data_IF_692244294974
#
_entry.id   IF_692244294974
#
_cell.length_a   1.000
_cell.length_b   1.000
_cell.length_c   1.000
_cell.angle_alpha   90.00
_cell.angle_beta   90.00
_cell.angle_gamma   90.00
#
_symmetry.space_group_name_H-M   'P 1'
#
loop_
_entity.id
_entity.type
_entity.pdbx_description
1 polymer ?
#
# COMPACT_ATOMS: atom_id res chain seq x y z
N UNK A 1 -65.25 -10.24 45.71
CA UNK A 1 -65.78 -9.69 44.11
C UNK A 1 -64.92 -8.40 43.91
N UNK A 2 -64.60 -8.74 42.58
CA UNK A 2 -63.44 -8.24 41.89
C UNK A 2 -63.45 -6.61 42.47
N UNK A 3 -62.37 -6.46 42.68
CA UNK A 3 -61.90 -4.61 42.69
C UNK A 3 -61.76 -4.74 40.98
N UNK A 4 -62.06 -3.45 40.33
CA UNK A 4 -62.18 -2.90 38.70
C UNK A 4 -60.57 -2.48 38.79
N UNK A 5 -59.40 -3.00 37.98
CA UNK A 5 -57.80 -2.42 37.80
C UNK A 5 -58.56 -1.81 36.40
N UNK A 6 -58.45 -0.67 36.60
CA UNK A 6 -58.35 0.58 34.93
C UNK A 6 -56.94 -0.09 34.17
N UNK A 7 -57.43 -0.37 33.20
CA UNK A 7 -56.42 -0.27 31.83
C UNK A 7 -56.69 0.93 30.99
N UNK A 8 -56.08 1.86 31.35
CA UNK A 8 -55.81 2.72 30.50
C UNK A 8 -55.08 2.40 28.78
N UNK A 9 -55.83 2.92 27.95
CA UNK A 9 -54.87 2.85 26.85
C UNK A 9 -53.53 3.19 26.45
N UNK A 10 -52.99 2.88 26.42
CA UNK A 10 -51.42 3.84 25.90
C UNK A 10 -51.33 4.06 24.02
N UNK A 11 -51.96 5.24 24.22
CA UNK A 11 -51.68 6.18 22.58
C UNK A 11 -50.45 6.34 22.52
N UNK A 12 -49.79 5.79 21.63
CA UNK A 12 -48.33 6.61 21.41
C UNK A 12 -48.50 7.44 19.98
N UNK A 13 -48.37 8.71 20.48
CA UNK A 13 -48.43 9.69 19.59
C UNK A 13 -46.59 10.11 19.39
N UNK A 14 -46.53 9.14 18.20
CA UNK A 14 -45.19 9.16 17.22
C UNK A 14 -46.04 10.29 16.46
N UNK A 15 -45.34 11.71 16.40
CA UNK A 15 -45.54 12.11 15.21
C UNK A 15 -45.24 12.07 13.85
N UNK A 16 -46.16 12.04 12.72
CA UNK A 16 -45.33 11.69 11.60
C UNK A 16 -44.48 12.78 11.22
N UNK A 17 -44.14 13.87 11.58
CA UNK A 17 -43.06 14.70 11.40
C UNK A 17 -41.66 14.02 11.86
N UNK A 18 -41.34 13.16 13.17
CA UNK A 18 -40.40 12.33 13.43
C UNK A 18 -39.83 10.94 12.54
N UNK A 19 -40.53 10.86 11.62
CA UNK A 19 -40.75 9.90 10.74
C UNK A 19 -40.32 10.28 9.40
N UNK A 20 -40.52 12.20 8.83
CA UNK A 20 -40.28 12.56 7.91
C UNK A 20 -38.50 13.12 8.41
N UNK A 21 -38.56 13.73 9.05
CA UNK A 21 -37.20 14.14 9.77
C UNK A 21 -36.21 12.76 9.59
N UNK A 22 -36.62 11.53 9.61
CA UNK A 22 -35.67 10.69 9.73
C UNK A 22 -35.40 10.27 8.21
N UNK A 23 -36.68 10.46 7.58
CA UNK A 23 -36.24 10.09 5.53
C UNK A 23 -35.62 11.43 4.97
N UNK A 24 -35.77 12.56 5.76
CA UNK A 24 -35.13 14.11 4.99
C UNK A 24 -33.54 13.72 5.48
N UNK A 25 -33.18 13.02 6.89
CA UNK A 25 -31.50 13.05 6.65
C UNK A 25 -31.13 11.69 6.10
N UNK A 26 -31.79 10.72 5.85
CA UNK A 26 -31.25 9.74 4.62
C UNK A 26 -31.11 10.53 3.57
N UNK A 27 -31.55 11.54 3.10
CA UNK A 27 -31.60 11.90 1.79
C UNK A 27 -30.43 12.90 1.69
N UNK A 28 -29.93 13.01 2.66
CA UNK A 28 -28.64 13.87 1.99
C UNK A 28 -27.67 13.38 1.34
N UNK A 29 -27.29 13.81 0.36
CA UNK A 29 -26.61 13.80 -0.79
C UNK A 29 -25.31 13.47 -0.57
N UNK A 30 -24.50 12.91 0.48
CA UNK A 30 -23.13 13.15 1.09
C UNK A 30 -22.50 12.93 -0.19
N UNK A 31 -21.74 14.21 -0.74
CA UNK A 31 -20.58 14.62 -1.06
C UNK A 31 -19.05 13.95 -0.81
N UNK A 32 -18.45 13.06 -1.13
CA UNK A 32 -16.96 12.78 -0.64
C UNK A 32 -16.01 14.18 -1.10
N UNK A 33 -15.43 14.86 -0.35
CA UNK A 33 -14.43 15.77 -0.98
C UNK A 33 -13.66 15.47 -1.79
N UNK A 34 -13.88 15.56 -3.22
CA UNK A 34 -12.97 15.14 -4.15
C UNK A 34 -11.71 16.32 -4.42
N UNK A 35 -10.71 15.13 -4.89
CA UNK A 35 -9.15 15.84 -5.02
C UNK A 35 -9.42 16.50 -6.22
N UNK A 36 -8.54 17.76 -6.90
CA UNK A 36 -8.58 18.08 -7.72
C UNK A 36 -8.28 16.72 -9.20
N UNK A 37 -8.66 16.75 -10.02
CA UNK A 37 -8.98 15.54 -11.34
C UNK A 37 -9.82 14.23 -10.37
N UNK A 38 -10.20 14.36 -8.99
CA UNK A 38 -11.17 13.32 -8.88
C UNK A 38 -12.14 13.28 -9.57
N UNK A 39 -12.66 12.04 -10.00
CA UNK A 39 -13.97 12.02 -10.79
C UNK A 39 -14.62 11.06 -10.28
N UNK A 40 -15.96 11.31 -9.72
CA UNK A 40 -17.17 9.75 -9.16
C UNK A 40 -17.47 8.59 -10.85
N UNK A 41 -16.95 7.87 -10.48
CA UNK A 41 -17.00 6.75 -11.58
C UNK A 41 -18.78 6.08 -11.41
N UNK A 42 -19.25 5.71 -10.06
CA UNK A 42 -20.31 5.22 -9.54
C UNK A 42 -20.50 5.05 -8.22
N UNK A 43 -21.98 5.15 -8.15
CA UNK A 43 -22.64 5.42 -6.88
C UNK A 43 -23.59 4.22 -5.94
N UNK A 44 -23.47 3.82 -5.04
CA UNK A 44 -24.28 3.27 -4.57
C UNK A 44 -24.76 3.27 -2.93
N UNK A 45 -25.85 4.10 -2.91
CA UNK A 45 -26.22 4.29 -0.96
C UNK A 45 -27.10 3.19 -0.62
N UNK A 46 -27.72 3.27 0.75
CA UNK A 46 -28.17 2.07 1.50
C UNK A 46 -26.77 0.74 1.44
N UNK A 47 -26.13 0.95 1.50
CA UNK A 47 -24.79 -0.38 1.24
C UNK A 47 -24.07 -0.63 2.52
N UNK A 48 -24.22 -2.16 3.29
CA UNK A 48 -23.78 -2.36 4.44
C UNK A 48 -22.37 -2.71 4.78
N UNK A 49 -21.66 -1.95 5.30
CA UNK A 49 -20.11 -2.29 5.56
C UNK A 49 -19.58 -3.09 6.42
N UNK A 50 -19.45 -4.32 6.20
CA UNK A 50 -18.72 -5.45 7.37
C UNK A 50 -16.78 -5.30 7.19
N UNK A 51 -16.85 -5.01 8.53
CA UNK A 51 -15.38 -5.18 9.00
C UNK A 51 -14.97 -6.32 10.00
N UNK A 52 -13.94 -7.34 9.45
CA UNK A 52 -13.38 -8.14 10.41
C UNK A 52 -12.77 -7.41 11.50
N UNK A 53 -13.42 -7.05 12.57
CA UNK A 53 -12.31 -6.78 13.98
C UNK A 53 -12.34 -7.46 14.83
N UNK A 54 -11.54 -7.62 15.29
CA UNK A 54 -11.45 -8.15 16.99
C UNK A 54 -11.96 -7.57 17.87
N UNK A 55 -13.17 -7.74 18.60
CA UNK A 55 -13.27 -7.29 20.08
C UNK A 55 -13.19 -8.34 21.07
N UNK A 56 -12.03 -7.68 21.97
CA UNK A 56 -12.09 -8.73 23.28
C UNK A 56 -13.45 -9.08 23.87
N UNK A 57 -14.04 -10.13 23.87
CA UNK A 57 -15.46 -10.47 24.36
C UNK A 57 -14.74 -11.78 25.11
N UNK A 58 -15.36 -12.59 25.93
CA UNK A 58 -14.55 -13.55 26.76
C UNK A 58 -15.05 -14.67 26.28
N UNK A 59 -15.69 -14.94 25.09
CA UNK A 59 -15.90 -16.00 24.42
C UNK A 59 -15.37 -15.87 22.67
N UNK A 60 -14.49 -15.91 22.37
CA UNK A 60 -13.93 -15.68 20.77
C UNK A 60 -14.90 -16.15 19.76
N UNK A 61 -15.81 -15.37 19.51
CA UNK A 61 -16.60 -14.67 18.11
C UNK A 61 -16.22 -13.14 17.92
N UNK A 62 -15.75 -13.10 16.48
CA UNK A 62 -15.98 -11.90 15.61
C UNK A 62 -17.52 -11.68 15.59
N UNK A 63 -17.31 -10.40 16.49
CA UNK A 63 -18.57 -10.01 15.40
C UNK A 63 -18.40 -8.73 14.79
N UNK A 64 -18.83 -8.67 13.44
CA UNK A 64 -19.18 -7.99 12.65
C UNK A 64 -19.57 -7.53 12.82
N UNK A 65 -18.98 -5.79 13.17
CA UNK A 65 -19.95 -4.60 13.49
C UNK A 65 -20.35 -3.86 11.91
N UNK A 66 -21.79 -4.26 11.63
CA UNK A 66 -22.32 -3.50 10.31
C UNK A 66 -22.68 -1.83 10.72
N UNK A 67 -22.12 -1.41 9.58
CA UNK A 67 -22.40 -0.16 9.36
C UNK A 67 -22.56 0.31 8.30
N UNK A 68 -23.89 1.22 7.76
CA UNK A 68 -25.04 1.57 6.81
C UNK A 68 -24.25 3.10 6.24
N UNK A 69 -24.23 3.11 5.33
CA UNK A 69 -24.00 4.49 4.09
C UNK A 69 -23.63 3.94 3.11
N UNK A 70 -23.54 5.45 2.31
CA UNK A 70 -22.73 5.71 0.94
C UNK A 70 -21.64 4.62 0.43
N UNK A 71 -21.78 4.23 -0.77
CA UNK A 71 -20.23 3.21 -1.45
C UNK A 71 -19.86 4.26 -2.71
N UNK A 72 -18.67 4.96 -2.79
CA UNK A 72 -18.68 5.68 -4.25
C UNK A 72 -17.12 5.67 -4.48
N UNK A 73 -16.81 5.19 -5.75
CA UNK A 73 -16.05 4.76 -6.77
C UNK A 73 -15.78 6.04 -7.47
N UNK A 74 -14.11 6.42 -7.50
CA UNK A 74 -13.46 7.61 -7.85
C UNK A 74 -12.82 6.83 -9.00
N UNK A 75 -11.87 7.51 -9.78
CA UNK A 75 -10.63 7.66 -10.46
C UNK A 75 -9.71 7.29 -9.44
N UNK A 76 -9.67 7.52 -8.53
CA UNK A 76 -8.65 7.47 -7.25
C UNK A 76 -9.13 6.16 -6.06
N UNK A 77 -10.07 5.99 -5.49
CA UNK A 77 -10.18 5.68 -3.98
C UNK A 77 -11.41 5.10 -4.60
N UNK A 78 -12.03 3.72 -3.52
CA UNK A 78 -13.44 3.72 -2.98
C UNK A 78 -13.61 4.45 -1.87
N UNK A 79 -14.66 5.34 -1.36
CA UNK A 79 -14.94 6.16 -0.59
C UNK A 79 -16.11 5.20 -0.05
N UNK A 80 -16.18 5.45 1.42
CA UNK A 80 -17.25 5.10 2.17
C UNK A 80 -18.30 5.74 2.94
N UNK A 81 -18.84 6.43 3.38
CA UNK A 81 -18.97 7.39 4.03
C UNK A 81 -20.24 7.11 5.02
N UNK A 82 -20.57 6.82 6.70
CA UNK A 82 -21.61 6.45 7.02
C UNK A 82 -23.11 7.23 7.11
N UNK A 83 -23.85 7.26 6.85
CA UNK A 83 -25.06 7.58 7.67
C UNK A 83 -24.94 8.40 8.90
N UNK A 84 -24.70 7.86 9.97
CA UNK A 84 -25.54 8.21 11.26
C UNK A 84 -23.94 9.11 12.13
N UNK A 85 -23.16 9.96 11.16
CA UNK A 85 -22.47 10.87 11.68
C UNK A 85 -21.20 10.75 12.92
N UNK A 86 -21.20 9.10 13.42
CA UNK A 86 -20.19 8.44 14.40
C UNK A 86 -19.33 8.52 13.83
N UNK A 87 -18.48 9.19 13.31
CA UNK A 87 -17.08 9.30 13.24
C UNK A 87 -16.46 9.97 14.27
N UNK A 88 -17.10 9.97 15.63
CA UNK A 88 -16.45 10.87 16.79
C UNK A 88 -16.01 9.64 17.93
N UNK A 89 -14.54 9.51 17.92
CA UNK A 89 -13.51 9.41 18.99
C UNK A 89 -13.34 7.90 19.09
N UNK A 90 -12.11 7.84 17.66
CA UNK A 90 -11.02 6.64 18.08
C UNK A 90 -10.10 7.06 17.35
N UNK A 91 -8.92 8.31 18.04
CA UNK A 91 -8.43 9.60 17.59
C UNK A 91 -7.08 8.77 18.57
N UNK A 92 -6.51 7.84 17.77
CA UNK A 92 -4.94 7.13 18.21
C UNK A 92 -4.15 6.50 16.97
N UNK A 93 -4.23 7.02 15.70
CA UNK A 93 -3.54 6.47 14.81
C UNK A 93 -3.29 7.60 13.93
N UNK A 94 -1.77 7.69 13.06
CA UNK A 94 -1.60 8.66 11.45
C UNK A 94 -2.58 8.12 10.60
N UNK A 95 -3.52 9.66 11.06
CA UNK A 95 -4.11 10.14 9.86
C UNK A 95 -3.67 10.02 8.02
N UNK A 96 -4.49 9.72 7.53
CA UNK A 96 -4.01 9.89 5.51
C UNK A 96 -5.03 10.89 5.06
N UNK A 97 -3.98 12.11 4.94
CA UNK A 97 -4.62 13.16 4.47
C UNK A 97 -5.76 13.06 3.06
N UNK A 98 -5.66 12.13 2.38
CA UNK A 98 -6.48 11.70 1.11
C UNK A 98 -7.25 11.12 1.71
N UNK A 99 -6.97 10.00 2.16
CA UNK A 99 -8.06 8.98 2.57
C UNK A 99 -8.60 9.07 3.88
N UNK A 100 -10.25 8.68 4.27
CA UNK A 100 -10.87 8.72 5.27
C UNK A 100 -10.80 6.68 5.45
N UNK A 101 -11.28 7.05 6.99
CA UNK A 101 -11.04 5.63 7.51
C UNK A 101 -11.25 4.41 7.03
N UNK A 102 -12.31 4.21 6.22
CA UNK A 102 -13.10 3.27 5.58
C UNK A 102 -12.93 3.52 3.97
N UNK A 103 -11.64 4.82 3.61
CA UNK A 103 -11.43 4.67 2.20
C UNK A 103 -10.45 3.66 1.83
N UNK A 104 -10.03 3.16 0.31
CA UNK A 104 -9.45 2.47 0.05
C UNK A 104 -9.09 2.99 -1.73
N UNK A 105 -7.53 3.22 -1.23
CA UNK A 105 -6.74 4.06 -3.04
C UNK A 105 -7.13 2.61 -3.48
N UNK A 106 -7.38 2.70 -4.80
CA UNK A 106 -7.88 1.95 -5.62
C UNK A 106 -6.18 0.72 -6.34
N UNK A 107 -5.23 1.53 -6.40
CA UNK A 107 -4.19 0.94 -6.26
C UNK A 107 -3.87 0.17 -5.16
N UNK A 108 -4.40 0.28 -4.02
CA UNK A 108 -4.02 -0.45 -3.17
C UNK A 108 -4.98 -1.52 -2.79
N UNK A 109 -5.65 -2.05 -3.98
CA UNK A 109 -6.81 -3.14 -4.19
C UNK A 109 -5.95 -3.97 -4.86
N UNK A 110 -5.94 -5.54 -4.05
CA UNK A 110 -5.06 -6.67 -4.37
C UNK A 110 -5.91 -7.50 -5.11
N UNK A 111 -7.63 -7.97 -4.35
CA UNK A 111 -8.31 -8.79 -5.26
C UNK A 111 -10.04 -8.06 -4.82
N UNK A 112 -10.76 -8.41 -6.00
CA UNK A 112 -12.25 -8.31 -5.88
C UNK A 112 -12.75 -9.33 -6.11
N UNK A 113 -13.94 -9.77 -5.31
CA UNK A 113 -14.64 -10.68 -5.35
C UNK A 113 -16.17 -10.29 -5.46
N UNK A 114 -17.46 -11.17 -5.98
CA UNK A 114 -18.55 -10.49 -6.08
C UNK A 114 -19.06 -12.01 -5.14
N UNK A 115 -20.30 -11.95 -4.28
CA UNK A 115 -20.53 -12.09 -4.13
C UNK A 115 -22.06 -13.06 -4.28
N UNK A 116 -22.80 -13.87 -4.95
CA UNK A 116 -23.79 -14.13 -5.30
C UNK A 116 -24.61 -15.17 -5.07
N UNK A 117 -25.64 -15.40 -4.28
CA UNK A 117 -26.04 -16.51 -3.58
C UNK A 117 -25.38 -17.15 -3.17
N UNK A 118 -24.44 -16.45 -2.17
CA UNK A 118 -23.50 -17.16 -1.20
C UNK A 118 -22.35 -17.74 -2.02
N UNK A 119 -22.47 -17.49 -3.00
CA UNK A 119 -21.08 -17.80 -3.99
C UNK A 119 -19.89 -17.13 -4.18
N UNK A 120 -18.77 -17.28 -3.93
CA UNK A 120 -18.14 -15.81 -3.92
C UNK A 120 -17.40 -16.57 -5.57
N UNK A 121 -17.25 -15.20 -6.08
CA UNK A 121 -16.25 -15.27 -7.44
C UNK A 121 -15.81 -14.20 -7.71
N UNK A 122 -14.20 -14.48 -8.31
CA UNK A 122 -13.31 -13.55 -8.59
C UNK A 122 -14.53 -12.37 -9.77
N UNK A 123 -13.78 -10.59 -9.55
CA UNK A 123 -14.15 -9.84 -10.67
C UNK A 123 -12.57 -9.92 -11.47
N UNK A 124 -12.90 -9.33 -12.34
CA UNK A 124 -11.65 -9.93 -13.09
C UNK A 124 -12.21 -9.29 -15.29
N UNK A 125 -11.46 -9.15 -15.82
CA UNK A 125 -11.56 -8.88 -17.24
C UNK A 125 -12.13 -10.22 -18.26
N UNK A 126 -11.29 -11.72 -17.19
CA UNK A 126 -12.43 -13.27 -17.92
C UNK A 126 -14.03 -13.07 -17.40
N UNK A 127 -14.02 -12.48 -16.72
CA UNK A 127 -15.29 -13.22 -15.79
C UNK A 127 -16.59 -11.68 -15.94
N UNK A 128 -17.60 -12.03 -16.22
CA UNK A 128 -18.65 -11.36 -16.54
C UNK A 128 -19.03 -10.84 -15.22
N UNK A 129 -19.66 -10.02 -14.62
CA UNK A 129 -20.32 -9.72 -13.31
C UNK A 129 -21.53 -10.12 -13.35
N UNK A 130 -22.04 -11.04 -12.32
CA UNK A 130 -23.39 -11.06 -11.75
C UNK A 130 -24.31 -9.98 -11.92
N UNK A 131 -25.43 -10.05 -12.78
CA UNK A 131 -26.54 -9.16 -12.82
C UNK A 131 -27.35 -8.59 -11.32
N UNK A 132 -26.73 -9.88 -9.88
CA UNK A 132 -27.32 -9.38 -9.20
C UNK A 132 -25.71 -9.86 -8.34
N UNK A 133 -25.44 -8.92 -7.72
CA UNK A 133 -24.30 -9.03 -7.06
C UNK A 133 -24.85 -8.54 -5.30
N UNK A 134 -25.06 -9.73 -4.56
CA UNK A 134 -25.12 -9.54 -3.32
C UNK A 134 -24.17 -8.45 -2.08
N UNK A 135 -23.25 -8.63 -2.35
CA UNK A 135 -22.22 -7.88 -2.19
C UNK A 135 -20.62 -8.12 -2.72
N UNK A 136 -19.84 -7.22 -2.42
CA UNK A 136 -18.27 -7.18 -2.77
C UNK A 136 -17.49 -7.39 -1.60
N UNK A 137 -16.34 -8.32 -1.66
CA UNK A 137 -15.29 -8.14 -0.69
C UNK A 137 -13.87 -7.45 -1.57
N UNK A 138 -13.45 -6.97 -0.97
CA UNK A 138 -12.23 -6.32 -1.52
C UNK A 138 -11.25 -6.85 -0.38
N UNK A 139 -10.09 -7.25 -0.94
CA UNK A 139 -9.10 -7.66 -0.31
C UNK A 139 -7.70 -6.40 -0.93
N UNK A 140 -7.42 -5.94 0.02
CA UNK A 140 -6.27 -4.51 0.28
C UNK A 140 -4.80 -5.24 0.42
N UNK A 141 -3.75 -4.82 -0.61
CA UNK A 141 -2.30 -5.23 -0.01
C UNK A 141 -1.60 -4.82 0.99
N UNK A 142 -2.41 -3.88 1.73
CA UNK A 142 -2.04 -3.32 3.31
C UNK A 142 -2.91 -4.23 4.22
N UNK A 143 -3.43 -5.67 3.73
CA UNK A 143 -4.24 -6.86 4.20
C UNK A 143 -5.46 -6.45 5.23
N UNK A 144 -6.11 -4.89 4.98
CA UNK A 144 -7.59 -4.59 5.19
C UNK A 144 -8.65 -5.69 4.54
N UNK A 145 -9.56 -6.22 4.69
CA UNK A 145 -10.92 -6.70 4.31
C UNK A 145 -11.97 -5.66 4.99
N UNK A 146 -12.66 -5.74 3.57
CA UNK A 146 -13.63 -5.31 3.57
C UNK A 146 -14.69 -5.66 2.92
N UNK A 147 -15.91 -5.80 3.42
CA UNK A 147 -17.06 -6.35 2.71
C UNK A 147 -18.34 -5.15 2.35
N UNK A 148 -18.83 -5.33 1.34
CA UNK A 148 -19.87 -4.46 1.42
C UNK A 148 -21.22 -5.10 0.84
N UNK A 149 -22.06 -4.78 1.36
CA UNK A 149 -23.23 -5.61 0.94
C UNK A 149 -24.38 -4.68 0.61
N UNK A 150 -24.86 -5.29 -0.64
CA UNK A 150 -25.98 -4.37 -1.23
C UNK A 150 -27.93 -4.90 -1.21
N UNK A 151 -27.41 -5.69 -0.26
CA UNK A 151 -28.86 -5.81 0.18
C UNK A 151 -30.37 -5.23 0.35
N UNK A 152 -29.54 -3.86 1.00
CA UNK A 152 -30.27 -2.52 1.20
C UNK A 152 -30.31 -1.30 -0.04
N UNK A 153 -29.64 -1.85 -0.70
CA UNK A 153 -29.10 -0.74 -1.86
C UNK A 153 -30.21 -1.32 -3.15
N UNK A 154 -30.20 -0.51 -3.87
CA UNK A 154 -31.17 -0.24 -5.26
C UNK A 154 -30.44 -1.62 -5.83
N UNK A 155 -31.51 -2.18 -6.68
CA UNK A 155 -31.53 -3.04 -7.90
C UNK A 155 -30.57 -2.84 -8.70
N UNK A 156 -29.48 -3.75 -8.65
CA UNK A 156 -28.29 -3.13 -9.99
C UNK A 156 -27.09 -2.80 -9.52
N UNK A 157 -27.28 -1.80 -8.67
CA UNK A 157 -25.66 -0.93 -7.53
C UNK A 157 -24.89 -1.96 -7.38
N UNK A 158 -24.93 -3.10 -6.88
CA UNK A 158 -23.63 -3.73 -7.05
C UNK A 158 -22.86 -4.73 -8.41
N UNK A 159 -23.59 -5.00 -9.17
CA UNK A 159 -23.20 -4.93 -10.37
C UNK A 159 -22.40 -3.21 -11.17
N UNK A 160 -23.08 -2.61 -10.68
CA UNK A 160 -22.56 -0.91 -11.47
C UNK A 160 -21.03 -0.71 -10.49
N UNK A 161 -21.35 -1.37 -9.15
CA UNK A 161 -19.93 -0.69 -8.70
C UNK A 161 -18.95 -2.00 -8.93
N UNK A 162 -19.37 -3.13 -9.60
CA UNK A 162 -18.25 -4.10 -9.68
C UNK A 162 -17.28 -3.71 -10.91
N UNK A 163 -18.05 -3.50 -11.88
CA UNK A 163 -17.79 -2.75 -13.12
C UNK A 163 -17.15 -1.98 -13.40
N UNK A 164 -17.42 -0.78 -12.55
CA UNK A 164 -17.02 0.66 -11.93
C UNK A 164 -14.90 -0.10 -11.62
N UNK A 165 -15.04 -0.93 -10.50
CA UNK A 165 -13.97 -1.30 -9.92
C UNK A 165 -13.24 -2.15 -10.92
N UNK A 166 -13.68 -2.96 -11.66
CA UNK A 166 -12.68 -3.35 -12.71
C UNK A 166 -12.35 -2.47 -13.99
N UNK A 167 -13.11 -1.26 -14.44
CA UNK A 167 -12.52 -0.46 -14.90
C UNK A 167 -11.51 0.12 -14.35
N UNK A 168 -11.58 0.58 -12.83
CA UNK A 168 -10.44 1.64 -12.28
C UNK A 168 -9.65 0.97 -11.21
N UNK A 169 -9.63 -0.28 -11.04
CA UNK A 169 -8.92 -0.78 -9.60
C UNK A 169 -7.68 -1.23 -10.29
N UNK A 170 -7.47 -1.99 -11.61
CA UNK A 170 -6.67 -2.33 -12.28
C UNK A 170 -6.02 -1.83 -13.79
N UNK A 171 -5.10 0.03 -13.57
CA UNK A 171 -5.21 0.32 -14.73
C UNK A 171 -4.10 -0.67 -15.71
N UNK A 172 -4.34 -0.76 -17.04
CA UNK A 172 -2.98 -1.36 -17.41
C UNK A 172 -2.12 -0.68 -18.05
N UNK A 173 -2.27 0.71 -18.12
CA UNK A 173 -1.02 1.60 -18.64
C UNK A 173 -0.84 2.67 -17.46
N UNK A 174 0.38 3.06 -17.36
CA UNK A 174 0.85 3.92 -16.14
C UNK A 174 0.30 5.46 -16.59
N UNK A 175 -0.20 6.02 -17.57
CA UNK A 175 -0.59 7.34 -17.67
C UNK A 175 -2.32 7.00 -17.39
N UNK A 176 -3.01 6.39 -17.20
CA UNK A 176 -4.44 5.86 -16.52
C UNK A 176 -4.39 6.31 -15.26
N UNK A 177 -3.30 5.69 -14.17
CA UNK A 177 -3.11 6.27 -12.71
C UNK A 177 -3.93 7.24 -12.24
N UNK A 178 -4.27 7.68 -11.49
CA UNK A 178 -4.88 8.74 -10.91
C UNK A 178 -3.50 9.55 -10.65
N UNK A 179 -1.99 9.59 -10.10
CA UNK A 179 -0.87 10.54 -10.35
C UNK A 179 -1.19 11.40 -11.30
N UNK A 180 -1.23 11.05 -12.73
CA UNK A 180 -1.14 11.78 -13.52
C UNK A 180 -2.19 12.83 -13.71
N UNK A 181 -3.49 12.74 -13.35
CA UNK A 181 -5.03 13.69 -12.92
C UNK A 181 -4.76 14.55 -11.99
N UNK A 182 -3.70 14.23 -11.16
CA UNK A 182 -3.56 15.19 -9.93
C UNK A 182 -2.91 16.03 -9.40
N UNK A 183 -3.74 17.61 -9.85
CA UNK A 183 -3.78 18.91 -9.71
C UNK A 183 -2.87 19.33 -8.71
N UNK A 184 -2.98 18.91 -7.37
CA UNK A 184 -2.93 19.94 -6.70
C UNK A 184 -1.44 20.32 -6.12
N UNK A 185 -0.73 21.86 -6.16
CA UNK A 185 0.38 22.29 -6.05
C UNK A 185 1.12 21.71 -5.01
N UNK A 186 2.05 21.13 -5.18
CA UNK A 186 2.90 20.87 -4.13
C UNK A 186 3.70 21.39 -3.30
N UNK A 187 2.52 21.59 -2.23
CA UNK A 187 3.43 22.83 -1.54
C UNK A 187 4.46 22.21 -0.66
N UNK A 188 5.67 22.60 -0.87
CA UNK A 188 6.79 22.11 0.02
C UNK A 188 6.95 22.58 1.34
N UNK A 189 5.69 21.69 2.32
CA UNK A 189 5.85 22.72 3.28
C UNK A 189 6.66 21.25 3.91
N UNK A 190 8.09 22.87 4.58
CA UNK A 190 8.48 22.26 5.92
C UNK A 190 9.65 21.13 6.40
N UNK A 191 9.79 20.48 4.94
CA UNK A 191 11.23 19.53 4.99
C UNK A 191 11.62 20.02 4.19
N UNK A 192 13.10 20.43 4.12
CA UNK A 192 13.82 20.51 2.94
C UNK A 192 14.90 19.29 3.04
N UNK A 193 14.17 18.08 2.42
CA UNK A 193 14.10 16.79 1.87
C UNK A 193 14.73 16.85 0.56
N UNK A 194 16.44 16.57 1.05
CA UNK A 194 17.68 16.68 0.21
C UNK A 194 17.11 15.45 -1.36
N UNK A 195 17.06 15.56 -2.21
CA UNK A 195 16.55 14.69 -3.66
C UNK A 195 17.50 13.70 -3.99
N UNK A 196 18.80 14.76 -3.82
CA UNK A 196 20.28 13.86 -4.16
C UNK A 196 20.04 13.98 -5.65
N UNK A 197 19.85 14.71 -6.17
CA UNK A 197 19.67 14.78 -7.73
C UNK A 197 20.46 15.55 -8.47
N UNK A 198 21.18 17.13 -7.65
CA UNK A 198 22.32 17.76 -8.00
C UNK A 198 23.85 17.12 -7.58
N UNK A 199 24.83 17.48 -8.12
CA UNK A 199 26.20 16.71 -7.78
C UNK A 199 26.79 17.69 -6.11
N UNK A 200 26.03 19.11 -6.28
CA UNK A 200 26.25 19.87 -4.98
C UNK A 200 25.53 19.10 -3.84
N UNK A 201 24.18 18.24 -3.90
CA UNK A 201 23.60 17.44 -2.65
C UNK A 201 24.62 16.44 -2.20
N UNK A 202 25.50 15.79 -3.31
CA UNK A 202 26.25 14.48 -3.04
C UNK A 202 27.71 15.43 -2.04
N UNK A 203 28.19 16.53 -3.08
CA UNK A 203 29.44 16.75 -2.28
C UNK A 203 29.11 17.15 -0.61
N UNK A 204 27.56 17.79 0.04
CA UNK A 204 28.07 18.62 0.61
C UNK A 204 27.65 17.26 1.61
N UNK A 205 26.84 15.96 1.06
CA UNK A 205 26.57 15.02 1.86
C UNK A 205 28.39 14.51 2.62
N UNK A 206 29.31 14.36 1.52
CA UNK A 206 30.68 14.16 2.14
C UNK A 206 31.23 15.08 2.35
N UNK A 207 31.44 16.13 2.65
CA UNK A 207 31.68 17.08 3.34
C UNK A 207 31.00 16.67 4.77
N UNK A 208 29.63 16.47 4.67
CA UNK A 208 28.85 16.59 6.25
C UNK A 208 29.63 15.00 6.64
N UNK A 209 29.86 14.00 5.54
CA UNK A 209 30.53 12.69 6.55
C UNK A 209 31.78 12.76 6.97
N UNK A 210 32.83 13.75 5.99
CA UNK A 210 33.91 13.38 6.42
C UNK A 210 35.12 12.60 5.31
N UNK A 211 34.28 12.32 4.28
CA UNK A 211 34.45 11.60 3.25
C UNK A 211 35.25 11.61 1.91
N UNK A 212 35.11 13.25 1.76
CA UNK A 212 35.62 13.64 0.50
C UNK A 212 37.26 13.96 0.29
N UNK A 213 37.75 13.36 1.39
CA UNK A 213 39.35 12.91 1.16
C UNK A 213 39.23 11.52 0.18
N UNK A 214 39.05 10.61 0.21
CA UNK A 214 38.79 9.36 -0.56
C UNK A 214 37.73 8.84 -1.87
N UNK A 215 36.41 9.68 -1.09
CA UNK A 215 35.57 9.55 -2.24
C UNK A 215 35.15 10.90 -3.43
N UNK A 216 34.65 10.20 -4.06
CA UNK A 216 34.12 11.65 -5.43
C UNK A 216 32.63 11.43 -5.85
N UNK A 217 32.30 12.74 -6.02
CA UNK A 217 30.88 12.51 -6.95
C UNK A 217 31.53 11.88 -8.35
N UNK A 218 30.46 11.15 -9.06
CA UNK A 218 30.15 10.77 -10.36
C UNK A 218 29.15 11.13 -10.66
N UNK A 219 29.21 12.21 -12.18
CA UNK A 219 27.95 12.40 -12.90
C UNK A 219 27.65 11.47 -14.12
N UNK A 220 26.52 11.07 -14.59
CA UNK A 220 26.26 10.47 -15.69
C UNK A 220 25.89 11.76 -16.22
N UNK A 221 26.54 11.91 -17.90
CA UNK A 221 25.86 13.02 -18.47
C UNK A 221 24.93 12.73 -19.86
N UNK A 222 24.97 11.13 -20.11
CA UNK A 222 24.15 10.96 -20.90
C UNK A 222 24.25 9.22 -20.82
N UNK A 223 22.55 9.37 -20.38
CA UNK A 223 21.71 8.42 -19.59
C UNK A 223 20.83 7.47 -20.91
N UNK A 224 21.58 6.27 -20.59
CA UNK A 224 20.37 5.27 -21.72
C UNK A 224 19.06 5.01 -20.77
N UNK A 225 17.82 4.23 -21.75
CA UNK A 225 16.37 4.22 -20.67
C UNK A 225 16.97 2.89 -19.95
N UNK A 226 18.20 1.85 -20.20
CA UNK A 226 18.07 0.86 -19.04
C UNK A 226 19.10 1.02 -18.18
N UNK A 227 19.44 2.62 -17.87
CA UNK A 227 20.10 3.05 -16.35
C UNK A 227 19.35 3.44 -15.22
N UNK A 228 19.65 2.42 -14.74
CA UNK A 228 18.67 2.23 -13.41
C UNK A 228 19.67 2.97 -12.10
N UNK A 229 20.56 3.49 -12.22
CA UNK A 229 21.07 4.35 -11.33
C UNK A 229 21.04 5.77 -11.45
N UNK A 230 20.74 6.67 -10.23
CA UNK A 230 21.05 8.06 -10.03
C UNK A 230 21.67 9.16 -11.24
N UNK A 231 21.35 9.69 -11.27
CA UNK A 231 22.46 11.07 -12.33
C UNK A 231 23.94 11.30 -11.96
N UNK A 232 23.94 11.36 -10.37
CA UNK A 232 25.03 11.34 -9.64
C UNK A 232 24.91 10.84 -8.63
N UNK A 233 26.19 10.06 -8.30
CA UNK A 233 26.51 8.82 -6.97
C UNK A 233 28.14 9.04 -7.07
N UNK A 234 28.10 8.76 -5.96
CA UNK A 234 29.89 9.04 -5.15
C UNK A 234 30.54 7.19 -5.26
N UNK A 235 31.66 7.32 -5.90
CA UNK A 235 32.52 6.63 -6.13
C UNK A 235 33.99 6.57 -5.53
N UNK A 236 35.11 5.59 -5.12
CA UNK A 236 36.18 5.97 -5.40
C UNK A 236 37.50 7.04 -5.66
N UNK A 237 37.71 7.45 -4.77
CA UNK A 237 38.18 9.51 -6.21
C UNK A 237 39.67 8.44 -6.82
N UNK A 238 39.82 7.66 -6.08
CA UNK A 238 41.49 7.11 -6.69
C UNK A 238 41.08 6.51 -8.26
N UNK A 239 39.69 6.50 -8.34
CA UNK A 239 38.98 5.89 -9.77
C UNK A 239 39.01 7.01 -10.90
N UNK A 240 39.33 7.05 -12.08
CA UNK A 240 38.95 8.17 -13.31
C UNK A 240 37.52 7.72 -13.58
N UNK A 241 36.99 8.42 -14.40
CA UNK A 241 35.76 8.26 -14.41
C UNK A 241 35.70 6.92 -16.17
N UNK A 242 37.12 7.22 -16.96
CA UNK A 242 37.33 5.99 -18.07
C UNK A 242 37.28 4.65 -17.24
N UNK A 243 38.15 4.57 -16.09
CA UNK A 243 37.98 3.60 -15.16
C UNK A 243 37.10 2.82 -14.42
N UNK A 244 36.36 3.80 -13.73
CA UNK A 244 35.33 3.32 -13.20
C UNK A 244 34.07 2.69 -14.17
N UNK A 245 34.05 3.39 -15.16
CA UNK A 245 33.17 2.82 -16.51
C UNK A 245 33.21 1.35 -17.01
N UNK A 246 34.88 1.60 -17.38
CA UNK A 246 35.39 0.20 -17.83
C UNK A 246 34.87 -0.87 -16.76
N UNK A 247 35.15 -1.02 -15.88
CA UNK A 247 35.15 -1.73 -14.42
C UNK A 247 33.18 -2.12 -14.54
N UNK A 248 32.36 -1.15 -14.69
CA UNK A 248 31.18 -1.12 -14.26
C UNK A 248 30.36 -2.03 -15.36
N UNK A 249 30.92 -2.29 -16.85
CA UNK A 249 30.54 -2.98 -17.73
C UNK A 249 30.68 -4.68 -17.03
N UNK A 250 31.27 -4.82 -16.13
CA UNK A 250 31.39 -5.99 -16.00
C UNK A 250 30.81 -6.54 -14.62
N UNK A 251 29.44 -5.49 -14.52
CA UNK A 251 29.02 -5.58 -12.80
C UNK A 251 27.64 -5.53 -13.39
N UNK A 252 26.13 -6.25 -13.03
CA UNK A 252 24.71 -6.30 -13.21
C UNK A 252 24.54 -4.82 -13.16
N UNK A 253 23.96 -4.39 -14.29
CA UNK A 253 23.41 -3.53 -14.54
C UNK A 253 24.32 -2.24 -14.37
N UNK A 254 25.69 -2.18 -14.64
CA UNK A 254 26.45 -1.02 -14.12
C UNK A 254 27.06 -1.05 -12.87
N UNK A 255 26.49 -1.72 -11.69
CA UNK A 255 26.50 -1.28 -10.63
C UNK A 255 27.76 -1.99 -9.60
N UNK A 256 28.88 -1.62 -10.37
CA UNK A 256 30.24 -1.38 -9.27
C UNK A 256 30.24 -1.15 -7.80
N UNK A 257 31.18 -0.60 -7.63
CA UNK A 257 31.23 -0.07 -6.11
C UNK A 257 30.38 0.96 -6.43
N UNK A 258 29.23 1.63 -5.73
CA UNK A 258 28.96 2.97 -5.46
C UNK A 258 28.66 3.04 -3.73
N UNK A 259 29.57 4.53 -3.32
CA UNK A 259 28.98 4.54 -1.66
C UNK A 259 27.97 5.03 -0.91
N UNK A 260 27.59 4.60 -0.07
CA UNK A 260 25.70 5.00 0.33
C UNK A 260 26.40 5.55 1.65
N UNK A 261 27.08 5.81 2.25
CA UNK A 261 27.52 6.26 3.44
C UNK A 261 28.94 5.78 4.22
N UNK A 262 29.17 6.35 4.92
CA UNK A 262 30.68 6.55 5.87
C UNK A 262 30.67 7.33 6.23
N UNK A 263 32.06 7.30 7.48
CA UNK A 263 33.00 8.37 8.18
C UNK A 263 34.38 8.74 7.51
N UNK A 264 35.12 9.44 7.88
CA UNK A 264 36.89 8.91 7.97
C UNK A 264 37.07 7.62 8.31
N UNK A 265 36.78 6.56 9.02
CA UNK A 265 37.12 5.81 9.50
C UNK A 265 36.55 4.55 8.97
N UNK A 266 35.34 3.74 8.37
CA UNK A 266 34.80 3.55 7.80
C UNK A 266 33.77 3.91 6.41
N UNK A 267 33.41 2.78 5.37
CA UNK A 267 32.68 3.12 4.08
C UNK A 267 31.54 2.22 4.14
N UNK A 268 30.27 2.24 4.04
CA UNK A 268 29.31 1.46 3.38
C UNK A 268 29.19 1.61 1.70
N UNK A 269 29.73 0.41 1.06
CA UNK A 269 29.32 0.44 -0.34
C UNK A 269 28.66 -0.47 -0.65
N UNK A 270 27.89 -0.44 -2.09
CA UNK A 270 27.08 -1.27 -2.43
C UNK A 270 27.47 -1.64 -3.80
N UNK A 271 27.28 -2.89 -3.95
CA UNK A 271 27.96 -3.36 -5.43
C UNK A 271 27.06 -4.63 -5.36
N UNK A 272 26.60 -4.80 -7.29
CA UNK A 272 26.34 -5.78 -7.69
C UNK A 272 27.11 -6.97 -8.07
N UNK A 273 26.67 -8.19 -8.16
CA UNK A 273 27.57 -9.27 -8.57
C UNK A 273 27.99 -9.19 -10.04
N UNK A 274 28.71 -9.57 -10.39
CA UNK A 274 29.82 -9.94 -11.89
C UNK A 274 28.17 -10.40 -12.90
N UNK A 275 28.58 -9.93 -13.88
CA UNK A 275 27.65 -10.84 -15.24
C UNK A 275 28.04 -11.98 -15.16
N UNK A 276 26.97 -13.25 -15.21
CA UNK A 276 27.23 -14.54 -15.52
C UNK A 276 27.95 -15.05 -16.67
N UNK A 277 28.86 -14.01 -17.30
CA UNK A 277 29.27 -14.82 -18.42
C UNK A 277 31.08 -14.16 -18.23
N UNK A 278 31.24 -13.71 -17.04
CA UNK A 278 32.40 -13.51 -16.23
C UNK A 278 32.89 -14.82 -15.38
N UNK A 279 33.86 -15.07 -15.81
CA UNK A 279 34.11 -16.53 -15.13
C UNK A 279 35.66 -15.95 -13.73
N UNK A 280 35.99 -15.36 -14.35
CA UNK A 280 37.13 -14.81 -13.12
C UNK A 280 36.73 -13.41 -12.47
N UNK A 281 37.61 -13.28 -11.45
CA UNK A 281 36.76 -12.46 -10.17
C UNK A 281 38.04 -11.31 -10.34
N UNK A 282 38.58 -11.26 -11.39
CA UNK A 282 39.74 -9.76 -11.66
C UNK A 282 39.52 -8.74 -11.18
N UNK A 283 38.11 -8.48 -12.20
CA UNK A 283 37.65 -7.41 -12.26
C UNK A 283 36.83 -6.66 -10.81
N UNK A 284 36.50 -7.64 -9.96
CA UNK A 284 35.71 -7.28 -8.83
C UNK A 284 36.97 -7.02 -8.00
N UNK A 285 38.20 -8.04 -7.92
CA UNK A 285 39.54 -7.88 -6.75
C UNK A 285 39.82 -6.27 -7.15
N UNK A 286 39.98 -5.99 -8.07
CA UNK A 286 40.67 -4.35 -9.08
C UNK A 286 39.62 -3.71 -8.00
N UNK A 287 38.09 -3.25 -7.91
CA UNK A 287 37.11 -3.21 -7.16
C UNK A 287 36.99 -2.92 -6.14
N UNK A 288 37.34 -4.07 -4.89
CA UNK A 288 37.64 -4.57 -3.84
C UNK A 288 38.90 -3.69 -3.16
N UNK A 289 40.40 -3.90 -3.96
CA UNK A 289 41.01 -3.29 -3.84
C UNK A 289 40.82 -1.57 -4.06
N UNK A 290 40.13 -1.04 -5.00
CA UNK A 290 40.33 0.37 -4.51
C UNK A 290 39.49 0.85 -3.59
N UNK A 291 38.59 -0.04 -3.01
CA UNK A 291 37.82 0.65 -2.24
C UNK A 291 38.72 0.51 -1.05
N UNK A 292 39.40 -0.72 -0.29
CA UNK A 292 40.44 -0.90 0.31
C UNK A 292 41.38 0.67 0.53
N UNK A 293 41.82 0.84 -0.31
CA UNK A 293 42.87 1.83 -0.60
C UNK A 293 41.66 3.36 0.14
N UNK A 294 40.51 3.43 -0.22
CA UNK A 294 39.88 4.75 0.52
C UNK A 294 39.68 4.33 2.01
N UNK A 295 40.10 3.71 2.56
CA UNK A 295 40.31 3.87 4.36
C UNK A 295 41.92 4.21 4.31
N UNK A 296 42.00 4.83 5.76
CA UNK A 296 42.88 5.48 5.45
C UNK A 296 44.45 4.73 6.35
N UNK A 297 43.58 3.32 7.27
CA UNK A 297 44.20 2.01 7.83
C UNK A 297 44.50 1.11 5.99
N UNK A 298 43.84 0.82 5.59
CA UNK A 298 44.10 0.23 4.06
C UNK A 298 43.26 -0.89 4.68
N UNK A 299 42.14 -1.71 5.58
CA UNK A 299 41.65 -2.33 5.92
C UNK A 299 40.81 -3.14 5.04
N UNK A 300 40.84 -4.81 5.05
CA UNK A 300 40.17 -5.61 3.85
C UNK A 300 38.86 -4.75 3.97
N UNK A 301 38.12 -4.72 3.20
CA UNK A 301 36.75 -4.92 3.04
C UNK A 301 36.05 -5.76 3.55
N UNK A 302 34.77 -6.11 4.66
CA UNK A 302 34.04 -6.93 4.89
C UNK A 302 33.04 -7.38 4.04
N UNK A 303 32.89 -8.24 3.30
CA UNK A 303 31.87 -8.31 1.95
C UNK A 303 30.81 -9.38 2.66
N UNK A 304 29.79 -9.07 2.30
CA UNK A 304 28.80 -9.36 2.71
C UNK A 304 27.62 -9.44 1.45
N UNK A 305 27.35 -11.05 1.22
CA UNK A 305 26.61 -11.48 0.37
C UNK A 305 25.59 -11.65 0.67
N UNK A 306 24.31 -10.50 -0.05
CA UNK A 306 23.13 -10.51 0.26
C UNK A 306 22.28 -12.12 -0.36
N UNK A 307 22.30 -12.37 -1.40
CA UNK A 307 21.93 -13.26 -2.15
C UNK A 307 22.31 -15.00 -1.28
N UNK A 308 23.32 -14.38 -0.62
CA UNK A 308 23.46 -15.97 -0.02
C UNK A 308 23.07 -16.22 1.55
N UNK A 309 22.21 -15.04 2.26
CA UNK A 309 21.82 -14.93 3.52
C UNK A 309 20.36 -14.39 3.46
N UNK A 310 20.11 -13.79 2.18
CA UNK A 310 18.31 -13.24 2.86
C UNK A 310 17.35 -13.77 2.23
N UNK A 311 16.66 -14.35 1.86
CA UNK A 311 15.12 -15.13 1.34
C UNK A 311 15.51 -14.53 -0.01
N UNK A 312 15.14 -14.87 -1.07
CA UNK A 312 14.82 -14.38 -2.54
C UNK A 312 13.02 -13.85 -2.15
N UNK A 313 13.67 -12.75 -3.53
CA UNK A 313 12.32 -11.90 -3.72
C UNK A 313 11.16 -13.09 -4.07
N UNK A 314 11.23 -14.14 -4.54
CA UNK A 314 9.94 -15.17 -4.70
C UNK A 314 9.67 -16.03 -2.97
N UNK A 315 10.64 -15.95 -2.48
CA UNK A 315 10.59 -16.34 -0.79
C UNK A 315 10.07 -15.42 -0.06
N UNK A 316 10.25 -13.71 -0.19
CA UNK A 316 9.10 -12.80 0.43
C UNK A 316 8.24 -12.77 -0.42
N UNK A 317 7.41 -12.91 -1.30
CA UNK A 317 6.19 -12.89 -2.12
C UNK A 317 5.51 -14.11 -1.98
N UNK A 318 5.98 -15.26 -1.60
CA UNK A 318 5.11 -15.90 -1.24
C UNK A 318 4.54 -16.21 0.67
N UNK A 319 5.93 -15.39 1.06
CA UNK A 319 5.75 -15.25 2.55
C UNK A 319 4.25 -14.41 3.06
N UNK A 320 4.55 -12.95 1.97
CA UNK A 320 3.30 -12.05 2.18
C UNK A 320 2.33 -12.68 1.28
N UNK A 321 2.04 -13.37 0.46
CA UNK A 321 1.04 -14.35 -0.23
C UNK A 321 -0.22 -14.74 1.00
N UNK A 322 1.16 -15.83 1.85
CA UNK A 322 0.78 -16.39 3.03
C UNK A 322 0.06 -15.52 4.25
N UNK A 323 0.71 -14.33 4.28
CA UNK A 323 0.05 -13.50 5.78
C UNK A 323 -0.87 -12.53 4.95
N UNK A 324 -1.08 -12.73 4.31
CA UNK A 324 -2.35 -11.98 3.58
C UNK A 324 -3.64 -13.05 3.73
N UNK A 325 -3.43 -13.79 3.20
CA UNK A 325 -4.56 -14.99 3.62
C UNK A 325 -4.78 -15.51 5.05
N UNK A 326 -3.93 -15.45 5.92
CA UNK A 326 -4.27 -15.01 7.17
C UNK A 326 -4.95 -13.98 8.02
N UNK A 327 -4.54 -13.35 7.40
CA UNK A 327 -5.30 -11.77 7.21
C UNK A 327 -6.78 -11.81 6.66
N UNK A 328 -6.99 -12.55 5.65
CA UNK A 328 -8.29 -12.74 5.09
C UNK A 328 -8.95 -13.88 5.36
N UNK A 329 -9.32 -14.34 6.23
CA UNK A 329 -10.20 -15.32 6.30
C UNK A 329 -11.14 -15.48 5.70
N UNK A 330 -11.89 -16.75 4.90
CA UNK A 330 -12.87 -17.13 3.94
C UNK A 330 -14.10 -17.26 5.02
N UNK A 331 -13.44 -17.64 5.87
CA UNK A 331 -15.01 -17.88 7.13
C UNK A 331 -14.45 -17.76 8.53
N UNK A 332 -15.27 -17.77 9.29
CA UNK A 332 -14.84 -18.49 10.56
C UNK A 332 -14.33 -19.52 11.32
N UNK A 333 -14.73 -20.84 10.58
CA UNK A 333 -13.91 -21.92 10.72
C UNK A 333 -12.75 -22.02 10.63
N UNK A 334 -12.05 -21.62 9.15
CA UNK A 334 -10.90 -21.52 8.40
C UNK A 334 -10.09 -20.22 9.71
N UNK A 335 -10.58 -19.48 10.03
CA UNK A 335 -9.79 -18.36 10.93
C UNK A 335 -9.67 -19.47 12.24
N UNK A 336 -10.53 -19.69 13.05
CA UNK A 336 -10.46 -20.88 14.09
C UNK A 336 -9.24 -22.13 14.11
N UNK A 337 -9.54 -22.31 13.09
CA UNK A 337 -8.44 -23.83 12.59
C UNK A 337 -6.88 -23.18 12.36
N UNK A 338 -6.40 -22.15 11.86
CA UNK A 338 -5.24 -20.93 12.33
C UNK A 338 -4.65 -21.59 13.27
N UNK A 339 -5.86 -20.78 14.13
CA UNK A 339 -5.10 -20.32 15.60
C UNK A 339 -4.89 -21.74 16.60
N UNK A 340 -5.83 -23.07 16.41
CA UNK A 340 -5.42 -23.98 16.76
C UNK A 340 -4.09 -24.80 16.61
N UNK A 341 -3.88 -24.94 15.40
CA UNK A 341 -2.21 -25.11 15.09
C UNK A 341 -1.33 -24.44 15.20
N UNK A 342 -1.28 -23.20 15.66
CA UNK A 342 -0.57 -22.26 16.59
C UNK A 342 -0.34 -22.72 17.96
N UNK A 343 -1.02 -23.21 18.55
CA UNK A 343 -0.96 -23.79 19.93
C UNK A 343 -0.49 -25.42 19.92
N UNK A 344 0.32 -25.87 19.25
CA UNK A 344 0.66 -27.23 19.21
C UNK A 344 2.59 -27.29 19.04
N UNK A 345 2.82 -26.29 18.65
CA UNK A 345 4.44 -26.06 17.66
C UNK A 345 5.08 -25.51 19.16
N UNK A 346 4.88 -25.32 20.41
CA UNK A 346 5.88 -25.33 20.80
C UNK A 346 5.48 -25.70 22.75
N UNK A 347 6.63 -27.12 22.36
CA UNK A 347 7.54 -27.25 22.55
C UNK A 347 8.24 -27.78 22.56
#
# INVERSE_FOLDING_TARGET
MTSGHNTGNFTSYVTDEALNTSKDVMQNDFQPKLLDGEIEAARAKNVSLYIAQKKKAVKCRIIQEEKLGTLIITNFRLSFTLFDGADTADVAYQENNFLGKYDISLSNIDKIYQITDKKKRPVGPDYRNSSKVDAIRIICKNFRLLTFDFSASDIGKGKHIADALLRFAFPSQHHVLFLYNYKLEYYNAVRSVRMFNQEIDWTQELERCGASNNWRVLGILSRSIEDTLPRFYVVPKCLTNHEYFDAARSFQKGRAAIWVWGTEQAALVRMASLLDTIGDTTVENRILENIRKCNAKQLQPHLIELEKILPSIQDVYHSYIKLRELCAPESDRIFMNFNSKKSINTL
#
